data_IF_639794510856
#
_entry.id   IF_639794510856
#
_cell.length_a   1.000
_cell.length_b   1.000
_cell.length_c   1.000
_cell.angle_alpha   90.00
_cell.angle_beta   90.00
_cell.angle_gamma   90.00
#
_symmetry.space_group_name_H-M   'P 1'
#
loop_
_entity.id
_entity.type
_entity.pdbx_description
1 polymer ?
#
# COMPACT_ATOMS: atom_id res chain seq x y z
N UNK A 1 -51.80 -28.59 60.75
CA UNK A 1 -51.34 -29.38 59.49
C UNK A 1 -50.40 -30.25 60.05
N UNK A 2 -49.99 -31.70 59.82
CA UNK A 2 -49.45 -33.19 60.13
C UNK A 2 -47.95 -32.18 59.34
N UNK A 3 -46.99 -32.78 60.63
CA UNK A 3 -45.81 -32.39 60.24
C UNK A 3 -45.06 -33.14 58.76
N UNK A 4 -45.64 -33.73 58.05
CA UNK A 4 -45.62 -34.90 57.03
C UNK A 4 -45.70 -33.69 56.00
N UNK A 5 -46.45 -32.27 56.26
CA UNK A 5 -46.76 -31.25 54.84
C UNK A 5 -45.68 -30.60 55.20
N UNK A 6 -45.42 -30.27 56.18
CA UNK A 6 -44.23 -29.38 56.21
C UNK A 6 -42.76 -29.67 55.33
N UNK A 7 -42.87 -30.71 55.63
CA UNK A 7 -41.56 -31.57 55.03
C UNK A 7 -41.46 -31.73 53.56
N UNK A 8 -42.73 -31.69 53.00
CA UNK A 8 -43.11 -31.99 51.81
C UNK A 8 -42.54 -30.52 51.13
N UNK A 9 -43.13 -29.31 51.42
CA UNK A 9 -43.05 -28.06 50.92
C UNK A 9 -41.54 -27.81 51.48
N UNK A 10 -40.94 -28.40 52.03
CA UNK A 10 -40.09 -27.79 52.62
C UNK A 10 -38.58 -28.49 51.56
N UNK A 11 -39.05 -29.43 50.48
CA UNK A 11 -38.23 -29.97 49.63
C UNK A 11 -38.41 -29.65 48.37
N UNK A 12 -40.03 -29.10 48.39
CA UNK A 12 -40.39 -28.29 46.73
C UNK A 12 -39.37 -27.15 46.72
N UNK A 13 -39.41 -26.53 47.82
CA UNK A 13 -39.06 -25.15 48.43
C UNK A 13 -37.31 -25.12 47.82
N UNK A 14 -36.53 -26.33 48.51
CA UNK A 14 -35.13 -26.51 47.96
C UNK A 14 -35.07 -26.85 46.94
N UNK A 15 -36.08 -27.97 45.98
CA UNK A 15 -35.60 -28.49 44.44
C UNK A 15 -35.76 -26.55 43.72
N UNK A 16 -36.90 -26.14 44.16
CA UNK A 16 -36.76 -24.40 43.63
C UNK A 16 -35.51 -23.71 43.47
N UNK A 17 -35.34 -23.56 44.98
CA UNK A 17 -33.81 -22.78 44.85
C UNK A 17 -32.55 -23.17 44.11
N UNK A 18 -32.50 -24.82 44.22
CA UNK A 18 -31.52 -25.29 43.58
C UNK A 18 -31.77 -25.28 42.08
N UNK A 19 -32.69 -25.04 41.16
CA UNK A 19 -32.98 -24.82 40.14
C UNK A 19 -32.33 -23.37 39.66
N UNK A 20 -32.60 -22.28 40.30
CA UNK A 20 -32.76 -21.05 40.47
C UNK A 20 -31.40 -20.72 40.42
N UNK A 21 -30.13 -20.93 41.51
CA UNK A 21 -28.97 -21.10 41.52
C UNK A 21 -28.22 -21.42 40.37
N UNK A 22 -28.69 -22.91 39.94
CA UNK A 22 -28.33 -23.58 39.02
C UNK A 22 -27.97 -22.41 37.62
N UNK A 23 -29.46 -22.10 37.30
CA UNK A 23 -29.47 -20.78 36.37
C UNK A 23 -28.84 -19.85 36.38
N UNK A 24 -28.67 -19.25 38.08
CA UNK A 24 -27.56 -17.90 38.00
C UNK A 24 -26.00 -18.05 37.44
N UNK A 25 -26.24 -19.54 37.86
CA UNK A 25 -24.22 -19.90 37.54
C UNK A 25 -23.94 -20.01 36.40
N UNK A 26 -25.38 -20.86 35.21
CA UNK A 26 -25.20 -20.33 33.71
C UNK A 26 -25.42 -19.48 33.46
N UNK A 27 -26.02 -18.97 34.01
CA UNK A 27 -26.39 -16.91 33.17
C UNK A 27 -24.55 -16.51 33.22
N UNK A 28 -24.56 -16.78 35.23
CA UNK A 28 -23.01 -16.12 35.25
C UNK A 28 -21.85 -16.45 34.35
N UNK A 29 -21.60 -17.82 33.91
CA UNK A 29 -20.91 -18.84 33.30
C UNK A 29 -20.98 -17.84 31.76
N UNK A 30 -22.09 -17.62 30.78
CA UNK A 30 -22.06 -17.14 29.40
C UNK A 30 -22.02 -15.15 29.87
N UNK A 31 -22.00 -14.71 31.00
CA UNK A 31 -21.56 -13.06 31.14
C UNK A 31 -20.04 -13.53 31.10
N UNK A 32 -19.33 -14.44 31.69
CA UNK A 32 -18.33 -14.28 32.03
C UNK A 32 -17.41 -14.95 30.31
N UNK A 33 -17.96 -15.61 29.90
CA UNK A 33 -17.87 -16.26 28.16
C UNK A 33 -17.71 -15.09 27.29
N UNK A 34 -18.72 -14.25 27.61
CA UNK A 34 -18.96 -13.01 26.60
C UNK A 34 -18.11 -12.30 27.16
N UNK A 35 -17.69 -11.91 28.13
CA UNK A 35 -16.44 -10.68 28.47
C UNK A 35 -15.45 -11.08 28.41
N UNK A 36 -14.99 -12.61 28.05
CA UNK A 36 -14.11 -13.30 27.95
C UNK A 36 -13.61 -12.69 26.13
N UNK A 37 -14.77 -13.20 25.84
CA UNK A 37 -14.56 -12.84 23.85
C UNK A 37 -14.19 -11.17 23.86
N UNK A 38 -14.96 -10.29 24.72
CA UNK A 38 -14.90 -8.76 24.52
C UNK A 38 -13.77 -8.76 24.58
N UNK A 39 -12.95 -9.03 25.59
CA UNK A 39 -11.59 -8.48 26.28
C UNK A 39 -10.88 -9.41 24.60
N UNK A 40 -10.57 -10.43 24.54
CA UNK A 40 -9.93 -10.29 23.08
C UNK A 40 -10.51 -9.55 21.88
N UNK A 41 -11.68 -9.81 21.73
CA UNK A 41 -11.29 -8.77 20.47
C UNK A 41 -10.57 -7.70 20.47
N UNK A 42 -11.27 -6.79 21.70
CA UNK A 42 -10.02 -5.40 21.97
C UNK A 42 -8.78 -5.21 21.93
N UNK A 43 -8.38 -6.65 22.38
CA UNK A 43 -6.64 -6.64 22.73
C UNK A 43 -6.37 -7.10 20.86
N UNK A 44 -6.96 -7.81 19.93
CA UNK A 44 -6.99 -8.21 18.71
C UNK A 44 -7.05 -6.68 18.08
N UNK A 45 -7.84 -5.83 17.85
CA UNK A 45 -8.29 -4.75 17.88
C UNK A 45 -7.05 -3.48 17.72
N UNK A 46 -6.52 -3.41 19.29
CA UNK A 46 -5.10 -2.82 19.68
C UNK A 46 -4.29 -2.96 18.79
N UNK A 47 -3.64 -4.30 18.44
CA UNK A 47 -2.67 -5.65 17.84
C UNK A 47 -3.39 -4.51 16.41
N UNK A 48 -4.39 -4.62 15.93
CA UNK A 48 -4.28 -4.36 14.34
C UNK A 48 -3.90 -2.55 14.41
N UNK A 49 -3.95 -1.86 15.14
CA UNK A 49 -4.09 -0.03 15.03
C UNK A 49 -2.25 -0.29 15.33
N UNK A 50 -1.54 -1.11 16.41
CA UNK A 50 -0.35 -1.11 16.57
C UNK A 50 0.52 -1.39 15.15
N UNK A 51 -0.08 -2.93 14.60
CA UNK A 51 0.20 -3.18 13.05
C UNK A 51 0.20 -1.83 11.98
N UNK A 52 -1.11 -1.41 11.90
CA UNK A 52 -0.96 -0.11 10.87
C UNK A 52 -0.50 1.12 11.17
N UNK A 53 -0.03 1.48 12.68
CA UNK A 53 0.71 2.36 13.30
C UNK A 53 2.58 1.96 12.29
N UNK A 54 2.96 0.60 12.87
CA UNK A 54 4.12 0.11 12.48
C UNK A 54 4.32 -0.08 10.67
N UNK A 55 3.09 -0.43 10.11
CA UNK A 55 3.27 -0.16 8.95
C UNK A 55 3.60 1.52 8.09
N UNK A 56 2.76 2.32 8.84
CA UNK A 56 2.44 3.80 8.47
C UNK A 56 4.21 3.91 8.43
N UNK A 57 5.21 3.52 9.15
CA UNK A 57 6.24 4.05 10.14
C UNK A 57 7.49 3.47 8.86
N UNK A 58 7.01 2.62 8.04
CA UNK A 58 8.03 2.01 7.22
C UNK A 58 8.02 2.86 6.10
N UNK A 59 9.42 3.17 5.81
CA UNK A 59 10.16 4.10 4.84
C UNK A 59 9.25 3.37 3.36
N UNK A 60 8.93 4.19 2.83
CA UNK A 60 8.42 4.35 1.39
C UNK A 60 9.31 4.01 0.15
N UNK A 61 8.77 3.77 -0.58
CA UNK A 61 9.87 3.66 -1.54
C UNK A 61 9.60 4.80 -2.89
N UNK A 62 9.82 5.66 -2.46
CA UNK A 62 10.18 7.32 -3.22
C UNK A 62 11.19 7.00 -4.28
N UNK A 63 12.32 6.43 -4.11
CA UNK A 63 13.15 6.61 -5.14
C UNK A 63 12.63 5.92 -6.26
N UNK A 64 12.20 4.93 -6.07
CA UNK A 64 11.41 4.05 -7.34
C UNK A 64 10.40 4.61 -8.04
N UNK A 65 9.74 5.71 -7.13
CA UNK A 65 8.26 6.17 -7.50
C UNK A 65 8.94 7.41 -8.14
N UNK A 66 9.87 8.43 -7.95
CA UNK A 66 10.70 8.81 -8.98
C UNK A 66 11.35 8.44 -10.20
N UNK A 67 11.74 7.40 -9.83
CA UNK A 67 12.58 6.82 -10.88
C UNK A 67 11.37 6.38 -12.18
N UNK A 68 10.28 5.47 -11.58
CA UNK A 68 9.05 5.04 -12.88
C UNK A 68 8.85 6.05 -13.23
N UNK A 69 7.85 6.97 -12.59
CA UNK A 69 7.12 8.36 -13.41
C UNK A 69 7.68 9.04 -13.76
N UNK A 70 8.42 8.56 -14.88
CA UNK A 70 8.91 9.84 -15.85
C UNK A 70 10.23 9.99 -15.85
N UNK A 71 10.90 9.90 -15.09
CA UNK A 71 12.32 10.62 -15.02
C UNK A 71 13.15 9.56 -15.68
N UNK A 72 13.07 8.43 -15.18
CA UNK A 72 14.13 7.43 -16.10
C UNK A 72 13.89 7.49 -18.17
N UNK A 73 12.34 7.71 -18.23
CA UNK A 73 12.34 8.40 -19.69
C UNK A 73 13.06 9.55 -20.24
N UNK A 74 12.99 10.56 -19.17
CA UNK A 74 13.94 11.67 -19.56
C UNK A 74 15.77 11.84 -19.50
N UNK A 75 15.99 10.28 -18.59
CA UNK A 75 17.36 10.19 -18.88
C UNK A 75 18.69 10.34 -20.13
N UNK A 76 18.74 10.32 -20.35
CA UNK A 76 20.12 10.93 -22.04
C UNK A 76 21.23 9.68 -22.11
N UNK A 77 20.98 8.77 -23.49
CA UNK A 77 22.20 8.32 -23.66
C UNK A 77 23.10 9.15 -24.64
N UNK A 78 24.40 8.75 -24.99
CA UNK A 78 25.35 9.43 -25.86
C UNK A 78 25.46 8.43 -26.92
N UNK A 79 25.70 8.87 -28.23
CA UNK A 79 25.87 8.80 -29.72
C UNK A 79 27.02 9.19 -30.16
N UNK A 80 27.93 8.64 -30.96
CA UNK A 80 28.74 9.36 -31.95
C UNK A 80 28.11 9.30 -32.72
N UNK A 81 27.59 10.38 -33.85
CA UNK A 81 27.11 10.19 -35.23
C UNK A 81 28.06 10.92 -35.87
N UNK A 82 28.88 9.91 -37.15
CA UNK A 82 29.91 10.78 -37.81
C UNK A 82 30.86 11.06 -36.73
N UNK A 83 31.30 12.51 -36.74
CA UNK A 83 32.23 13.60 -36.12
C UNK A 83 31.72 14.13 -34.82
N UNK A 84 30.16 13.98 -34.72
CA UNK A 84 29.18 14.88 -33.85
C UNK A 84 28.84 13.93 -32.81
N UNK A 85 28.48 14.59 -31.49
CA UNK A 85 28.35 13.67 -30.11
C UNK A 85 26.93 14.31 -29.82
N UNK A 86 25.96 13.14 -29.47
CA UNK A 86 24.32 13.79 -29.74
C UNK A 86 23.59 13.03 -28.47
N UNK A 87 22.90 13.86 -27.70
CA UNK A 87 22.04 13.07 -26.57
C UNK A 87 21.33 13.33 -26.95
N UNK A 88 20.31 11.68 -26.77
CA UNK A 88 19.19 11.28 -26.73
C UNK A 88 18.79 10.74 -25.65
N UNK A 89 17.39 11.81 -25.20
CA UNK A 89 16.88 11.14 -24.00
C UNK A 89 16.18 9.50 -24.27
N UNK A 90 15.83 8.68 -23.10
CA UNK A 90 15.55 7.01 -23.45
C UNK A 90 14.27 6.97 -24.12
N UNK A 91 13.34 8.06 -24.03
CA UNK A 91 12.27 8.25 -24.45
C UNK A 91 12.03 8.40 -26.15
N UNK A 92 13.26 9.02 -26.28
CA UNK A 92 13.14 9.34 -28.18
C UNK A 92 14.57 8.57 -28.72
N UNK A 93 15.44 7.26 -28.18
CA UNK A 93 16.11 6.63 -28.30
C UNK A 93 15.30 5.69 -29.55
N UNK A 94 14.31 4.97 -29.40
CA UNK A 94 14.30 4.24 -30.27
C UNK A 94 14.07 4.87 -32.03
N UNK A 95 13.17 6.08 -31.70
CA UNK A 95 13.26 6.83 -33.26
C UNK A 95 14.85 7.59 -33.89
N UNK A 96 15.55 7.63 -32.34
CA UNK A 96 16.93 8.24 -32.98
C UNK A 96 17.76 7.14 -33.77
N UNK A 97 17.45 5.73 -33.10
CA UNK A 97 18.48 4.51 -33.71
C UNK A 97 18.03 4.52 -35.23
N UNK A 98 16.67 4.55 -35.73
CA UNK A 98 16.67 4.40 -37.30
C UNK A 98 16.53 5.59 -38.23
N UNK A 99 16.72 6.03 -39.35
CA UNK A 99 16.24 6.93 -40.17
C UNK A 99 14.78 7.18 -40.24
N UNK A 100 14.60 7.80 -41.44
CA UNK A 100 12.86 8.14 -42.04
C UNK A 100 12.35 6.40 -42.83
N UNK A 101 13.32 5.89 -43.00
CA UNK A 101 12.87 4.36 -43.96
C UNK A 101 13.00 3.49 -42.85
N UNK A 102 13.33 3.55 -41.85
CA UNK A 102 13.36 2.52 -40.55
C UNK A 102 14.86 1.80 -40.68
N UNK A 103 15.50 2.39 -41.41
CA UNK A 103 17.09 1.70 -41.86
C UNK A 103 17.75 2.04 -40.17
N UNK A 104 18.72 1.34 -39.80
CA UNK A 104 19.24 1.53 -39.04
C UNK A 104 20.62 2.71 -39.05
N UNK A 105 20.50 3.51 -38.33
CA UNK A 105 21.61 4.85 -38.11
C UNK A 105 22.97 3.80 -37.73
N UNK A 106 24.00 4.37 -38.57
CA UNK A 106 25.29 3.69 -38.20
C UNK A 106 26.04 4.91 -37.08
N UNK A 107 25.20 4.74 -35.82
CA UNK A 107 25.78 5.06 -34.40
C UNK A 107 26.28 4.51 -33.70
N UNK A 108 27.36 4.87 -32.51
CA UNK A 108 27.82 4.37 -31.76
C UNK A 108 27.42 4.60 -30.17
N UNK A 109 27.18 3.68 -29.43
CA UNK A 109 26.72 4.43 -28.32
C UNK A 109 28.03 5.00 -27.44
N UNK A 110 27.90 5.59 -26.61
CA UNK A 110 29.45 6.17 -26.07
C UNK A 110 29.00 5.54 -24.74
N UNK A 111 30.23 5.19 -23.90
CA UNK A 111 30.20 4.45 -22.25
C UNK A 111 30.10 6.07 -21.28
N UNK A 112 28.84 5.68 -20.33
CA UNK A 112 28.72 7.06 -19.63
C UNK A 112 29.62 7.83 -18.91
N UNK A 113 29.53 8.93 -18.29
CA UNK A 113 30.57 9.45 -17.52
C UNK A 113 30.82 9.17 -16.36
N UNK A 114 32.25 9.87 -15.76
CA UNK A 114 32.47 9.37 -13.93
C UNK A 114 31.51 9.89 -13.16
N UNK A 115 30.52 10.62 -13.84
CA UNK A 115 30.13 11.86 -13.04
C UNK A 115 27.87 11.59 -13.49
N UNK A 116 28.26 10.70 -14.31
CA UNK A 116 26.81 10.51 -14.92
C UNK A 116 25.77 11.81 -15.11
N UNK A 117 26.25 12.68 -15.02
CA UNK A 117 25.85 14.36 -15.70
C UNK A 117 26.48 15.01 -16.27
N UNK A 118 26.01 15.64 -17.29
CA UNK A 118 27.70 16.15 -18.18
C UNK A 118 26.45 17.61 -18.55
N UNK A 119 27.09 18.60 -18.85
CA UNK A 119 27.01 20.05 -19.57
C UNK A 119 26.75 19.75 -21.12
N UNK A 120 26.31 19.38 -21.50
CA UNK A 120 25.43 19.25 -22.91
C UNK A 120 25.05 20.51 -24.05
N UNK A 121 25.76 20.93 -24.78
CA UNK A 121 25.63 21.81 -25.79
C UNK A 121 24.15 22.02 -25.76
N UNK A 122 23.68 23.03 -26.07
CA UNK A 122 22.12 23.17 -26.25
C UNK A 122 21.78 24.90 -26.73
N UNK A 123 20.46 24.49 -28.09
CA UNK A 123 20.68 25.91 -28.60
C UNK A 123 19.27 26.19 -28.12
N UNK A 124 18.93 27.73 -28.17
CA UNK A 124 17.73 28.66 -27.64
C UNK A 124 17.40 29.36 -29.12
N UNK A 125 16.06 29.16 -29.56
CA UNK A 125 15.83 29.74 -30.42
C UNK A 125 14.31 30.65 -29.78
N UNK A 126 14.25 31.90 -30.25
CA UNK A 126 12.42 33.01 -29.74
C UNK A 126 11.47 32.44 -31.25
N UNK A 127 10.86 31.43 -31.47
CA UNK A 127 10.16 31.74 -32.06
C UNK A 127 8.61 32.39 -32.05
N UNK A 128 8.21 33.30 -32.07
CA UNK A 128 7.39 34.06 -32.28
C UNK A 128 6.73 34.11 -30.89
N UNK A 129 7.93 34.81 -29.87
CA UNK A 129 7.81 34.47 -28.76
C UNK A 129 7.73 33.62 -27.66
N UNK A 130 8.04 32.71 -28.10
CA UNK A 130 8.47 31.18 -27.26
C UNK A 130 9.82 30.90 -27.38
N UNK A 131 10.32 30.95 -26.49
CA UNK A 131 12.10 30.36 -26.08
C UNK A 131 11.89 28.60 -25.57
N UNK A 132 12.09 28.27 -27.26
CA UNK A 132 12.84 26.95 -27.46
C UNK A 132 13.90 26.70 -27.29
N UNK A 133 14.30 25.92 -26.31
CA UNK A 133 15.48 25.52 -26.01
C UNK A 133 16.25 23.48 -26.28
N UNK A 134 16.67 23.52 -27.21
CA UNK A 134 16.57 22.32 -27.78
C UNK A 134 18.60 21.48 -27.56
N UNK A 135 18.50 20.32 -27.57
CA UNK A 135 19.83 19.70 -27.35
C UNK A 135 20.67 19.26 -29.29
N UNK A 136 19.27 18.54 -30.15
CA UNK A 136 19.81 17.70 -30.85
C UNK A 136 18.17 18.39 -32.37
N UNK A 137 18.18 18.30 -33.37
CA UNK A 137 17.03 18.65 -34.46
C UNK A 137 15.89 17.93 -34.21
N UNK A 138 15.78 16.70 -33.66
CA UNK A 138 15.06 16.02 -33.47
C UNK A 138 13.80 16.41 -32.31
N UNK A 139 14.41 16.78 -31.19
CA UNK A 139 13.95 17.22 -30.11
C UNK A 139 13.28 19.42 -30.82
N UNK A 140 13.93 19.86 -31.21
CA UNK A 140 13.58 20.83 -32.04
C UNK A 140 12.30 20.89 -32.68
N UNK A 141 12.61 19.90 -33.63
CA UNK A 141 11.41 19.62 -34.58
C UNK A 141 9.89 19.22 -33.60
N UNK A 142 10.03 18.12 -32.51
CA UNK A 142 9.17 18.06 -32.37
C UNK A 142 8.22 19.19 -31.48
N UNK A 143 9.13 19.71 -30.60
CA UNK A 143 8.84 20.69 -29.73
C UNK A 143 7.64 21.73 -30.48
N UNK A 144 8.20 21.64 -31.97
CA UNK A 144 7.48 22.62 -32.91
C UNK A 144 6.56 22.38 -33.67
N UNK A 145 6.45 20.80 -33.70
CA UNK A 145 5.51 20.59 -33.79
C UNK A 145 4.17 20.44 -33.02
N UNK A 146 4.51 20.05 -31.76
CA UNK A 146 3.46 20.42 -30.54
C UNK A 146 2.83 21.78 -30.50
N UNK A 147 3.54 23.29 -30.49
CA UNK A 147 3.33 24.20 -31.15
C UNK A 147 2.51 24.69 -31.69
N UNK A 148 2.97 24.27 -32.80
CA UNK A 148 2.71 24.71 -33.99
C UNK A 148 2.03 23.26 -35.33
N UNK A 149 0.87 23.08 -35.00
CA UNK A 149 0.33 21.74 -35.50
C UNK A 149 0.81 22.00 -37.16
N UNK A 150 0.47 22.89 -37.70
CA UNK A 150 0.65 23.38 -39.27
C UNK A 150 1.73 22.91 -39.65
N UNK A 151 2.77 22.65 -39.09
CA UNK A 151 4.36 21.40 -39.33
C UNK A 151 4.28 20.47 -38.89
N UNK A 152 3.11 19.40 -38.73
CA UNK A 152 3.04 18.50 -38.71
C UNK A 152 3.60 17.65 -39.40
N UNK A 153 2.93 17.70 -40.86
CA UNK A 153 3.53 17.47 -41.73
C UNK A 153 4.56 17.44 -42.58
N UNK A 154 6.09 18.49 -42.16
CA UNK A 154 7.12 18.29 -42.69
C UNK A 154 8.18 17.42 -42.07
N UNK A 155 8.89 17.28 -42.84
CA UNK A 155 9.98 16.03 -42.48
C UNK A 155 11.00 17.24 -41.35
N UNK A 156 11.52 16.39 -40.35
CA UNK A 156 12.47 17.09 -39.22
C UNK A 156 13.65 18.00 -39.62
N UNK A 157 14.23 17.31 -40.42
CA UNK A 157 15.73 18.02 -41.07
C UNK A 157 15.17 19.37 -41.74
N UNK A 158 13.69 19.03 -42.78
CA UNK A 158 13.45 20.46 -43.41
C UNK A 158 12.76 21.29 -42.54
N UNK A 159 12.32 21.07 -41.60
CA UNK A 159 11.83 22.00 -40.58
C UNK A 159 12.71 23.11 -40.06
N UNK A 160 13.77 21.75 -39.00
CA UNK A 160 14.76 22.90 -38.52
C UNK A 160 15.66 23.60 -39.43
N UNK A 161 16.13 23.46 -40.96
CA UNK A 161 16.81 24.48 -41.51
C UNK A 161 15.59 25.62 -42.15
N UNK A 162 14.22 25.49 -42.24
CA UNK A 162 13.90 26.66 -42.46
C UNK A 162 13.37 27.38 -40.70
N UNK A 163 13.51 27.01 -39.83
CA UNK A 163 13.78 27.82 -38.52
C UNK A 163 15.00 28.27 -38.88
N UNK A 164 16.07 27.67 -38.69
CA UNK A 164 17.75 28.53 -38.79
C UNK A 164 17.40 29.29 -39.63
N UNK A 165 17.12 29.35 -40.57
CA UNK A 165 17.14 30.67 -41.74
C UNK A 165 16.49 31.70 -41.08
N UNK A 166 15.37 31.60 -40.59
CA UNK A 166 14.55 32.46 -40.22
C UNK A 166 14.66 33.49 -38.47
N UNK A 167 15.40 32.49 -37.67
CA UNK A 167 15.11 32.62 -36.38
C UNK A 167 16.71 32.97 -35.96
N UNK A 168 17.51 34.08 -35.01
CA UNK A 168 18.64 33.58 -34.17
C UNK A 168 18.92 32.71 -33.15
N UNK A 169 19.41 32.30 -33.35
CA UNK A 169 19.70 31.19 -32.64
C UNK A 169 21.11 31.72 -31.08
N UNK A 170 20.46 31.73 -30.36
CA UNK A 170 21.66 31.42 -29.01
C UNK A 170 22.28 29.77 -28.35
N UNK A 171 23.70 29.67 -28.48
CA UNK A 171 23.88 28.84 -28.14
C UNK A 171 24.52 28.66 -26.60
N UNK A 172 23.98 27.97 -25.66
CA UNK A 172 23.95 27.73 -24.28
C UNK A 172 24.73 26.18 -23.78
N UNK A 173 24.44 25.59 -22.63
CA UNK A 173 24.18 24.02 -22.16
C UNK A 173 23.55 24.18 -20.79
N UNK A 174 23.20 22.69 -21.56
CA UNK A 174 22.06 22.19 -20.53
C UNK A 174 22.31 21.43 -19.76
N UNK A 175 22.24 21.11 -18.81
CA UNK A 175 22.18 19.84 -17.53
C UNK A 175 21.50 18.76 -18.78
N UNK A 176 22.41 18.06 -18.27
CA UNK A 176 21.71 16.24 -18.87
C UNK A 176 22.33 15.03 -17.40
N UNK A 177 21.13 14.12 -17.60
CA UNK A 177 21.62 12.59 -16.42
C UNK A 177 21.88 11.96 -17.73
N UNK A 178 22.83 11.34 -17.44
CA UNK A 178 23.21 9.62 -18.80
C UNK A 178 22.35 8.79 -17.99
N UNK A 179 21.25 7.97 -18.70
CA UNK A 179 20.81 6.75 -18.33
C UNK A 179 21.94 5.98 -18.07
N UNK A 180 21.07 5.19 -16.23
CA UNK A 180 21.15 4.09 -15.68
C UNK A 180 20.28 3.29 -15.14
N UNK A 181 20.90 2.20 -14.83
CA UNK A 181 19.67 1.17 -14.05
C UNK A 181 19.15 2.09 -12.79
N UNK A 182 18.10 0.93 -12.05
CA UNK A 182 17.18 1.11 -11.08
C UNK A 182 18.24 1.65 -9.96
N UNK A 183 19.05 0.00 -9.33
CA UNK A 183 19.99 -0.01 -8.57
C UNK A 183 21.29 1.16 -8.50
N UNK A 184 21.82 1.41 -9.91
CA UNK A 184 22.96 2.58 -9.52
C UNK A 184 22.28 3.45 -9.99
N UNK A 185 21.12 3.81 -10.17
CA UNK A 185 20.25 5.33 -9.72
C UNK A 185 20.13 5.63 -8.19
N UNK A 186 19.85 4.22 -7.58
CA UNK A 186 20.07 4.71 -5.96
C UNK A 186 21.04 4.97 -5.52
N UNK A 187 22.44 4.10 -6.03
CA UNK A 187 23.23 4.50 -5.68
C UNK A 187 24.00 5.95 -5.74
N UNK A 188 23.79 6.51 -6.80
CA UNK A 188 24.25 7.69 -7.54
C UNK A 188 23.22 8.99 -6.52
N UNK A 189 21.98 9.13 -5.41
CA UNK A 189 21.60 9.43 -5.10
C UNK A 189 22.17 9.64 -3.56
N UNK A 190 22.96 8.37 -3.65
CA UNK A 190 24.01 8.63 -2.13
C UNK A 190 24.94 10.08 -1.92
N UNK A 191 24.99 10.25 -3.71
CA UNK A 191 25.66 11.29 -3.96
C UNK A 191 24.98 12.56 -3.94
N UNK A 192 25.24 13.60 -2.53
CA UNK A 192 25.01 15.27 -2.64
C UNK A 192 25.00 16.35 -3.87
N UNK A 193 26.19 15.87 -4.61
CA UNK A 193 26.23 16.99 -5.77
C UNK A 193 25.31 16.19 -7.20
N UNK A 194 25.08 14.90 -7.44
CA UNK A 194 24.31 13.78 -8.44
C UNK A 194 22.74 14.95 -7.48
N UNK A 195 22.60 14.76 -6.12
CA UNK A 195 21.12 14.95 -5.71
C UNK A 195 20.79 16.23 -6.58
N UNK A 196 21.72 17.42 -5.40
CA UNK A 196 21.00 18.83 -6.13
C UNK A 196 21.14 19.20 -7.79
N UNK A 197 21.89 18.55 -8.08
CA UNK A 197 21.99 18.53 -9.61
C UNK A 197 20.51 18.18 -10.28
N UNK A 198 20.20 17.21 -10.08
CA UNK A 198 19.57 16.22 -10.29
C UNK A 198 17.25 16.90 -9.87
N UNK A 199 17.99 17.86 -8.67
CA UNK A 199 16.67 17.99 -8.21
C UNK A 199 16.87 19.66 -8.95
N UNK A 200 17.42 20.29 -9.52
CA UNK A 200 17.40 21.29 -10.24
C UNK A 200 17.29 21.23 -11.78
N UNK A 201 17.57 19.54 -12.23
CA UNK A 201 17.24 19.48 -13.12
C UNK A 201 15.72 19.30 -13.61
N UNK A 202 15.31 18.49 -12.40
CA UNK A 202 13.77 17.85 -12.56
C UNK A 202 13.10 18.75 -12.38
N UNK A 203 13.23 19.57 -11.14
CA UNK A 203 12.38 21.22 -10.62
C UNK A 203 11.95 21.83 -11.81
N UNK A 204 12.14 21.92 -13.39
CA UNK A 204 12.20 22.75 -14.15
C UNK A 204 10.93 21.71 -14.72
N UNK A 205 10.55 20.69 -14.73
CA UNK A 205 9.40 20.02 -15.57
C UNK A 205 8.41 19.15 -14.58
N UNK A 206 8.95 19.21 -13.24
CA UNK A 206 8.09 17.96 -11.89
C UNK A 206 8.19 19.02 -10.79
N UNK A 207 7.29 19.46 -10.35
CA UNK A 207 6.59 20.06 -9.72
C UNK A 207 7.30 19.28 -8.21
N UNK A 208 8.70 19.32 -7.53
CA UNK A 208 9.40 18.35 -6.80
C UNK A 208 8.90 19.21 -5.62
N UNK A 209 8.54 20.47 -4.94
CA UNK A 209 8.79 20.71 -3.64
C UNK A 209 9.67 21.68 -3.79
N UNK A 210 9.99 21.46 -2.03
CA UNK A 210 11.07 22.68 -2.31
C UNK A 210 12.88 21.39 -1.74
N UNK A 211 13.79 21.84 -1.89
CA UNK A 211 14.62 20.98 -1.73
C UNK A 211 15.31 20.55 -0.96
N UNK A 212 14.85 20.75 0.63
CA UNK A 212 14.40 20.30 1.57
C UNK A 212 13.50 18.84 1.70
N UNK A 213 12.55 19.08 1.44
CA UNK A 213 11.68 18.44 0.93
C UNK A 213 12.12 16.74 -0.02
N UNK A 214 12.63 17.62 -0.73
CA UNK A 214 13.09 16.49 -1.91
C UNK A 214 14.13 15.90 -1.45
N UNK A 215 14.89 16.17 -0.55
CA UNK A 215 16.36 15.53 0.34
C UNK A 215 15.39 14.45 1.48
N UNK A 216 14.51 15.11 2.14
CA UNK A 216 13.81 14.16 3.11
C UNK A 216 13.03 12.84 2.05
N UNK A 217 12.46 13.10 1.38
CA UNK A 217 11.68 12.09 0.18
C UNK A 217 12.69 10.94 -0.11
N UNK A 218 13.87 11.89 -1.10
CA UNK A 218 15.18 10.62 -0.93
C UNK A 218 15.77 9.97 0.06
N UNK A 219 16.05 10.89 1.20
CA UNK A 219 16.52 9.79 2.09
C UNK A 219 15.42 8.67 2.84
N UNK A 220 14.52 8.79 2.63
CA UNK A 220 13.42 8.03 2.90
C UNK A 220 13.10 6.68 2.30
N UNK A 221 13.46 7.09 0.76
CA UNK A 221 13.36 6.32 -0.16
C UNK A 221 14.93 5.24 0.06
N UNK A 222 15.49 6.01 0.28
CA UNK A 222 17.40 4.95 -0.01
C UNK A 222 17.12 3.90 1.68
N UNK A 223 16.29 4.35 2.85
CA UNK A 223 16.23 3.15 3.55
C UNK A 223 15.39 2.46 3.51
N UNK A 224 14.55 2.17 2.07
CA UNK A 224 13.84 1.17 1.69
C UNK A 224 14.62 0.23 1.05
N UNK A 225 14.49 -0.92 1.87
CA UNK A 225 15.60 -1.71 1.34
C UNK A 225 14.84 -3.25 1.13
N UNK A 226 15.77 -4.62 1.22
CA UNK A 226 14.72 -5.86 1.08
C UNK A 226 14.26 -6.42 2.79
N UNK A 227 14.70 -5.83 3.31
CA UNK A 227 14.26 -5.98 5.10
C UNK A 227 12.91 -5.20 5.27
N UNK A 228 12.96 -4.19 4.79
CA UNK A 228 11.82 -3.04 5.16
C UNK A 228 10.37 -3.94 4.31
N UNK A 229 10.70 -4.72 2.79
CA UNK A 229 10.13 -4.82 1.81
C UNK A 229 9.20 -6.67 2.84
N UNK A 230 10.40 -7.37 3.46
CA UNK A 230 9.96 -8.40 4.15
C UNK A 230 8.90 -8.17 5.11
N UNK A 231 9.37 -6.85 5.70
CA UNK A 231 8.54 -6.52 7.12
C UNK A 231 7.36 -6.15 7.10
N UNK A 232 7.15 -5.31 5.66
CA UNK A 232 5.73 -5.01 5.25
C UNK A 232 4.83 -6.24 4.92
N UNK A 233 5.13 -7.03 4.13
CA UNK A 233 4.83 -8.13 3.56
C UNK A 233 4.51 -8.89 4.93
N UNK A 234 5.06 -8.95 5.97
CA UNK A 234 5.03 -9.98 6.92
C UNK A 234 3.91 -9.00 7.99
N UNK A 235 4.01 -7.97 8.30
CA UNK A 235 3.15 -7.19 8.53
C UNK A 235 1.54 -7.31 8.03
N UNK A 236 1.18 -7.07 6.55
CA UNK A 236 0.27 -6.66 5.67
C UNK A 236 -0.53 -8.70 6.36
N UNK A 237 0.96 -9.77 6.37
CA UNK A 237 -0.13 -10.72 6.43
C UNK A 237 -0.51 -11.24 7.74
N UNK A 238 0.32 -10.89 8.85
CA UNK A 238 -0.59 -10.33 9.99
C UNK A 238 -2.00 -10.11 10.37
N UNK A 239 -1.75 -9.16 9.96
CA UNK A 239 -3.27 -8.28 9.79
C UNK A 239 -4.01 -8.85 8.76
N UNK A 240 -3.61 -9.34 7.73
CA UNK A 240 -5.00 -10.03 7.50
C UNK A 240 -5.54 -11.27 8.09
N UNK A 241 -4.61 -11.90 9.09
CA UNK A 241 -5.15 -13.03 9.68
C UNK A 241 -6.03 -12.48 11.02
N UNK A 242 -5.12 -11.27 11.66
CA UNK A 242 -5.94 -11.35 12.99
C UNK A 242 -7.67 -10.23 12.28
N UNK A 243 -7.42 -9.71 11.13
CA UNK A 243 -8.53 -9.14 11.12
C UNK A 243 -9.35 -10.53 10.29
N UNK A 244 -9.27 -11.54 9.71
CA UNK A 244 -9.95 -12.48 9.77
C UNK A 244 -10.80 -13.06 10.80
N UNK A 245 -9.53 -13.29 11.90
CA UNK A 245 -9.77 -14.07 13.14
C UNK A 245 -10.78 -13.24 13.75
N UNK A 246 -10.84 -11.38 13.62
CA UNK A 246 -11.88 -10.79 14.54
C UNK A 246 -13.27 -10.62 13.90
N UNK A 247 -13.22 -11.02 12.27
CA UNK A 247 -14.16 -11.15 12.24
C UNK A 247 -15.02 -12.23 12.00
N UNK A 248 -14.42 -13.55 12.25
CA UNK A 248 -14.87 -15.10 12.83
C UNK A 248 -15.12 -14.93 14.27
N UNK A 249 -15.03 -13.53 15.18
CA UNK A 249 -14.73 -13.68 16.23
C UNK A 249 -16.40 -12.90 16.32
N UNK A 250 -16.52 -11.59 15.48
CA UNK A 250 -17.32 -10.58 15.70
C UNK A 250 -18.77 -12.00 15.42
N UNK A 251 -18.83 -12.77 14.47
CA UNK A 251 -19.61 -13.23 14.14
C UNK A 251 -19.99 -14.56 15.20
N UNK A 252 -19.33 -14.85 15.95
CA UNK A 252 -19.47 -15.84 17.06
C UNK A 252 -19.92 -14.91 18.74
N UNK A 253 -19.80 -13.66 18.10
CA UNK A 253 -20.45 -13.13 19.71
C UNK A 253 -21.53 -13.20 19.84
N UNK A 254 -22.08 -14.20 20.18
CA UNK A 254 -23.66 -14.45 20.56
C UNK A 254 -24.61 -12.80 20.87
N UNK A 255 -25.60 -12.24 20.14
CA UNK A 255 -26.79 -11.30 20.04
C UNK A 255 -27.28 -11.69 21.35
N UNK A 256 -27.93 -10.65 21.77
CA UNK A 256 -28.42 -10.52 22.92
C UNK A 256 -29.45 -11.61 22.70
N UNK A 257 -30.38 -11.44 21.83
CA UNK A 257 -31.23 -12.47 21.21
C UNK A 257 -30.88 -13.97 21.58
N UNK A 258 -29.55 -14.33 21.01
CA UNK A 258 -29.39 -15.59 20.88
C UNK A 258 -29.30 -16.16 22.73
N UNK A 259 -28.27 -15.29 23.04
CA UNK A 259 -28.39 -15.37 24.66
C UNK A 259 -29.37 -15.81 25.33
N UNK A 260 -30.30 -14.67 25.28
CA UNK A 260 -31.83 -15.14 25.40
C UNK A 260 -32.38 -16.08 25.34
N UNK A 261 -32.56 -16.59 23.68
CA UNK A 261 -32.50 -17.94 23.83
C UNK A 261 -32.03 -19.12 24.18
N UNK A 262 -30.64 -19.44 24.31
CA UNK A 262 -29.72 -19.96 25.17
C UNK A 262 -30.30 -20.35 26.61
N UNK A 263 -30.70 -19.24 26.93
CA UNK A 263 -31.06 -19.28 28.61
C UNK A 263 -31.93 -19.91 28.82
N UNK A 264 -33.51 -19.32 27.97
CA UNK A 264 -34.76 -20.33 27.65
C UNK A 264 -34.57 -21.26 27.64
N UNK A 265 -33.67 -22.02 26.63
CA UNK A 265 -33.55 -23.27 26.39
C UNK A 265 -33.50 -24.39 27.90
N UNK A 266 -32.37 -23.72 28.09
CA UNK A 266 -31.55 -24.37 29.21
C UNK A 266 -32.64 -24.50 30.50
N UNK A 267 -33.60 -23.56 30.39
CA UNK A 267 -34.73 -23.33 31.39
C UNK A 267 -35.69 -24.47 31.20
N UNK A 268 -36.20 -24.13 30.30
CA UNK A 268 -37.33 -25.75 29.67
C UNK A 268 -36.77 -27.13 29.61
N UNK A 269 -35.36 -27.08 29.60
CA UNK A 269 -34.51 -28.72 29.67
C UNK A 269 -34.54 -28.62 31.43
N UNK A 270 -34.19 -28.10 32.11
CA UNK A 270 -34.00 -27.76 33.83
C UNK A 270 -35.45 -28.44 34.19
N UNK A 271 -36.11 -27.88 33.90
CA UNK A 271 -37.69 -28.00 34.07
C UNK A 271 -38.33 -28.99 33.55
N UNK A 272 -37.50 -29.77 32.24
CA UNK A 272 -37.98 -31.12 31.72
C UNK A 272 -37.38 -32.18 32.40
N UNK A 273 -36.48 -31.72 33.21
CA UNK A 273 -35.65 -33.11 33.98
C UNK A 273 -36.20 -32.92 35.40
N UNK A 274 -36.45 -31.74 35.76
CA UNK A 274 -37.38 -31.66 37.78
C UNK A 274 -38.11 -32.34 37.80
N UNK A 275 -39.38 -32.40 36.39
CA UNK A 275 -40.52 -32.66 36.47
C UNK A 275 -40.68 -34.55 36.51
N UNK A 276 -39.92 -35.43 36.10
CA UNK A 276 -39.64 -36.72 36.10
C UNK A 276 -38.52 -37.32 36.99
N UNK A 277 -37.73 -35.98 37.55
CA UNK A 277 -37.14 -36.81 38.79
C UNK A 277 -38.09 -36.33 39.72
N UNK A 278 -39.27 -35.81 40.11
CA UNK A 278 -40.22 -35.38 40.89
C UNK A 278 -40.91 -36.68 40.75
N UNK A 279 -41.50 -37.49 39.87
CA UNK A 279 -42.02 -38.83 39.53
C UNK A 279 -41.20 -39.80 40.23
N UNK A 280 -39.65 -40.15 39.94
CA UNK A 280 -39.03 -41.24 40.19
C UNK A 280 -39.17 -40.88 41.78
N UNK A 281 -38.84 -40.08 42.62
CA UNK A 281 -38.94 -40.17 43.76
C UNK A 281 -40.37 -40.38 44.47
N UNK A 282 -41.56 -40.16 43.70
CA UNK A 282 -42.44 -40.54 44.41
C UNK A 282 -42.64 -42.11 43.91
N UNK A 283 -42.28 -42.70 43.12
CA UNK A 283 -42.50 -43.84 42.92
C UNK A 283 -41.49 -44.56 44.13
N UNK A 284 -40.29 -43.99 43.64
CA UNK A 284 -39.63 -45.27 44.95
C UNK A 284 -39.62 -44.82 46.45
N UNK A 285 -40.34 -43.78 46.50
CA UNK A 285 -41.20 -43.89 48.30
C UNK A 285 -42.03 -44.45 48.07
N UNK A 286 -42.87 -44.72 47.41
CA UNK A 286 -44.05 -46.07 47.48
C UNK A 286 -43.70 -47.02 47.87
N UNK A 287 -42.54 -47.29 46.69
CA UNK A 287 -41.99 -49.01 46.49
C UNK A 287 -41.29 -49.14 48.36
N UNK A 288 -40.57 -48.26 49.02
CA UNK A 288 -40.32 -48.39 50.51
C UNK A 288 -41.09 -48.66 51.09
N UNK A 289 -41.93 -47.80 50.72
CA UNK A 289 -43.41 -48.07 52.06
C UNK A 289 -44.79 -49.37 51.71
N UNK A 290 -44.32 -50.15 50.62
CA UNK A 290 -44.90 -51.40 50.09
C UNK A 290 -43.86 -52.63 51.05
N UNK A 291 -42.71 -52.62 50.66
CA UNK A 291 -41.46 -53.48 51.18
C UNK A 291 -41.49 -52.61 53.13
N UNK A 292 -41.70 -52.30 53.88
CA UNK A 292 -41.97 -52.35 54.96
C UNK A 292 -43.08 -52.38 55.57
N UNK A 293 -44.46 -52.86 54.52
CA UNK A 293 -45.49 -53.37 55.11
C UNK A 293 -45.07 -54.77 54.92
#
# INVERSE_FOLDING_TARGET
MENKTKKIVAKEILIFFGTLLLSLLFLAGLMLYKQYLIRDTEKKSKLITELESEKKSLPSNRVNALYENGLKNELFYYYKLGMDTVAVSKKHQEEFLVDEYGIAKNVRQLENHKEYFSWFPSTTINLEGKKITYKNYLELSNQVKQIYPTYKNIEANALVDKIKAKFVSKKDSSLVFDYVNYEEFRVLLENKRYRNNLYQFMNKEFDMGTLAEYEKKIAEGLEYDENVIKRSKSIETQLTKIKQELKNRKSSLMDKSETFRMTFITWLVLIGIAYPMRWTFKILKWSVNTVQK
#
